data_IF_704657812307
#
_entry.id   IF_704657812307
#
_cell.length_a   1.000
_cell.length_b   1.000
_cell.length_c   1.000
_cell.angle_alpha   90.00
_cell.angle_beta   90.00
_cell.angle_gamma   90.00
#
_symmetry.space_group_name_H-M   'P 1'
#
loop_
_entity.id
_entity.type
_entity.pdbx_description
1 polymer ?
#
# COMPACT_ATOMS: atom_id res chain seq x y z
N UNK A 1 22.04 -19.73 -5.06
CA UNK A 1 21.72 -18.41 -4.88
C UNK A 1 20.38 -17.77 -5.60
N UNK A 2 19.76 -17.49 -4.23
CA UNK A 2 18.08 -17.40 -4.64
C UNK A 2 18.03 -15.78 -4.90
N UNK A 3 17.99 -15.86 -6.68
CA UNK A 3 17.71 -14.51 -7.12
C UNK A 3 16.75 -13.88 -7.32
N UNK A 4 15.35 -14.20 -6.09
CA UNK A 4 14.42 -14.25 -6.03
C UNK A 4 14.26 -12.82 -5.33
N UNK A 5 14.89 -11.66 -5.54
CA UNK A 5 15.14 -10.70 -5.20
C UNK A 5 12.98 -9.92 -5.14
N UNK A 6 12.19 -10.41 -4.65
CA UNK A 6 10.99 -9.73 -4.48
C UNK A 6 11.21 -8.64 -5.19
N UNK A 7 10.20 -7.95 -6.35
CA UNK A 7 10.75 -7.03 -6.96
C UNK A 7 9.68 -5.72 -5.84
N UNK A 8 10.34 -5.42 -5.47
CA UNK A 8 9.70 -3.81 -4.72
C UNK A 8 8.34 -2.95 -5.29
N UNK A 9 7.51 -3.24 -5.02
CA UNK A 9 6.09 -3.05 -6.14
C UNK A 9 6.30 -1.35 -6.31
N UNK A 10 6.59 -0.89 -5.10
CA UNK A 10 6.54 0.63 -4.83
C UNK A 10 7.20 1.35 -6.20
N UNK A 11 8.68 0.46 -6.49
CA UNK A 11 9.62 0.88 -7.01
C UNK A 11 9.27 0.59 -8.54
N UNK A 12 8.50 -0.67 -9.14
CA UNK A 12 7.98 -0.75 -9.98
C UNK A 12 7.11 0.09 -10.61
N UNK A 13 6.04 0.61 -9.31
CA UNK A 13 4.95 1.80 -10.07
C UNK A 13 5.77 3.10 -10.67
N UNK A 14 6.88 3.55 -9.42
CA UNK A 14 7.38 4.27 -10.21
C UNK A 14 8.21 4.02 -11.50
N UNK A 15 9.28 3.28 -12.24
CA UNK A 15 9.45 3.03 -12.64
C UNK A 15 8.72 3.06 -13.97
N UNK A 16 7.83 2.41 -14.09
CA UNK A 16 6.67 2.74 -15.08
C UNK A 16 5.98 3.81 -15.15
N UNK A 17 6.03 4.47 -13.95
CA UNK A 17 5.34 5.93 -14.53
C UNK A 17 6.33 6.75 -14.90
N UNK A 18 7.44 6.27 -14.33
CA UNK A 18 8.92 7.52 -15.08
C UNK A 18 9.31 7.15 -16.63
N UNK A 19 9.36 5.84 -17.13
CA UNK A 19 9.93 5.67 -18.02
C UNK A 19 8.67 6.10 -19.50
N UNK A 20 6.99 6.14 -18.78
CA UNK A 20 6.07 6.29 -19.43
C UNK A 20 6.25 8.19 -20.25
N UNK A 21 6.30 8.26 -18.97
CA UNK A 21 6.57 10.05 -18.90
C UNK A 21 7.92 10.66 -19.67
N UNK A 22 9.30 9.76 -19.45
CA UNK A 22 10.27 10.11 -20.18
C UNK A 22 10.36 9.39 -21.61
N UNK A 23 9.88 8.48 -22.10
CA UNK A 23 9.06 8.04 -23.59
C UNK A 23 8.13 9.35 -24.15
N UNK A 24 7.35 9.85 -23.12
CA UNK A 24 6.47 10.78 -23.74
C UNK A 24 6.72 12.35 -23.92
N UNK A 25 7.81 12.68 -23.37
CA UNK A 25 8.61 14.07 -23.31
C UNK A 25 9.77 13.74 -25.00
N UNK A 26 10.35 12.74 -25.14
CA UNK A 26 11.31 12.44 -25.50
C UNK A 26 11.10 12.24 -27.38
N UNK A 27 9.54 11.37 -27.44
CA UNK A 27 9.58 10.84 -28.55
C UNK A 27 9.85 9.33 -28.79
N UNK A 28 10.16 8.63 -27.86
CA UNK A 28 11.23 7.65 -28.16
C UNK A 28 11.58 7.04 -26.54
N UNK A 29 11.25 6.04 -26.34
CA UNK A 29 11.58 4.79 -25.25
C UNK A 29 13.34 4.64 -24.72
N UNK A 30 13.68 5.02 -23.78
CA UNK A 30 14.96 4.97 -23.69
C UNK A 30 15.20 4.06 -22.10
N UNK A 31 15.46 2.71 -21.63
CA UNK A 31 15.04 2.31 -21.06
C UNK A 31 16.45 2.47 -19.80
N UNK A 32 17.40 2.51 -20.20
CA UNK A 32 18.61 2.88 -19.78
C UNK A 32 18.72 4.41 -19.08
N UNK A 33 17.88 5.16 -18.74
CA UNK A 33 17.51 5.88 -17.48
C UNK A 33 16.68 5.68 -16.30
N UNK A 34 17.06 4.14 -16.59
CA UNK A 34 16.36 3.33 -15.44
C UNK A 34 17.83 2.55 -14.73
N UNK A 35 18.56 2.70 -15.52
CA UNK A 35 20.25 2.30 -15.07
C UNK A 35 20.27 2.36 -13.37
N UNK A 36 20.60 1.01 -13.11
CA UNK A 36 20.64 1.32 -11.41
C UNK A 36 22.70 1.11 -11.09
N UNK A 37 23.28 1.92 -10.28
CA UNK A 37 24.56 1.25 -10.13
C UNK A 37 24.67 0.16 -9.07
N UNK A 38 25.74 -0.75 -8.08
CA UNK A 38 26.08 -1.17 -7.45
C UNK A 38 25.14 -1.31 -6.14
N UNK A 39 25.12 -0.14 -5.48
CA UNK A 39 24.45 0.75 -4.27
C UNK A 39 22.93 0.53 -4.83
N UNK A 40 22.34 -0.02 -6.21
CA UNK A 40 20.56 0.28 -6.06
C UNK A 40 20.13 1.14 -5.96
N UNK A 41 20.81 2.16 -6.61
CA UNK A 41 20.46 3.66 -6.77
C UNK A 41 20.42 3.67 -8.32
N UNK A 42 19.43 4.85 -8.75
CA UNK A 42 19.69 5.44 -9.84
C UNK A 42 20.83 6.15 -10.47
N UNK A 43 21.56 5.81 -11.35
CA UNK A 43 22.71 6.50 -11.84
C UNK A 43 22.70 8.01 -12.60
N UNK A 44 21.34 8.33 -13.00
CA UNK A 44 21.25 9.42 -13.91
C UNK A 44 20.24 10.54 -12.05
N UNK A 45 21.12 11.25 -11.72
CA UNK A 45 21.03 11.87 -10.68
C UNK A 45 19.22 12.57 -10.28
N UNK A 46 19.04 13.18 -12.11
CA UNK A 46 17.39 13.43 -11.87
C UNK A 46 16.31 12.42 -11.90
N UNK A 47 16.53 11.15 -12.38
CA UNK A 47 15.91 9.80 -11.50
C UNK A 47 15.45 9.61 -10.16
N UNK A 48 16.64 9.88 -9.30
CA UNK A 48 17.32 9.47 -7.92
C UNK A 48 16.16 10.45 -7.27
N UNK A 49 16.66 11.88 -7.95
CA UNK A 49 15.72 12.44 -7.27
C UNK A 49 14.49 12.43 -7.40
N UNK A 50 13.83 11.85 -8.42
CA UNK A 50 12.17 11.55 -9.16
C UNK A 50 12.23 10.55 -7.72
N UNK A 51 12.77 9.71 -7.86
CA UNK A 51 12.50 8.50 -6.88
C UNK A 51 12.95 8.97 -5.33
N UNK A 52 13.33 9.55 -4.96
CA UNK A 52 13.37 10.35 -3.64
C UNK A 52 11.64 10.96 -3.33
N UNK A 53 12.04 12.15 -4.55
CA UNK A 53 10.43 13.04 -4.35
C UNK A 53 9.33 11.95 -4.41
N UNK A 54 9.41 10.86 -4.81
CA UNK A 54 8.36 9.52 -4.96
C UNK A 54 7.98 8.96 -3.87
N UNK A 55 8.82 8.22 -3.10
CA UNK A 55 8.96 8.10 -1.96
C UNK A 55 8.48 8.73 -0.59
N UNK A 56 9.21 10.17 -1.06
CA UNK A 56 9.12 11.09 0.02
C UNK A 56 6.97 11.78 0.38
N UNK A 57 6.78 11.51 -0.97
CA UNK A 57 5.35 11.88 -1.20
C UNK A 57 4.17 10.66 -0.38
N UNK A 58 4.53 9.51 -1.10
CA UNK A 58 3.82 8.23 -0.23
C UNK A 58 3.80 8.52 1.00
N UNK A 59 4.73 8.66 1.71
CA UNK A 59 5.21 8.71 3.37
C UNK A 59 4.37 9.53 4.11
N UNK A 60 4.01 11.00 2.79
CA UNK A 60 3.20 12.21 3.50
C UNK A 60 1.83 12.19 3.23
N UNK A 61 1.22 10.78 2.43
CA UNK A 61 -0.32 10.45 2.50
C UNK A 61 -0.38 9.73 3.43
N UNK A 62 -1.80 10.18 4.11
CA UNK A 62 -2.55 9.49 5.43
C UNK A 62 -3.89 8.79 4.51
N UNK A 63 -3.55 7.51 4.38
CA UNK A 63 -5.24 7.42 4.25
C UNK A 63 -6.14 6.56 5.48
N UNK A 64 -7.32 7.47 5.80
CA UNK A 64 -8.92 7.35 6.94
C UNK A 64 -8.94 6.44 6.75
N UNK A 65 -9.32 5.32 7.25
CA UNK A 65 -10.07 4.30 7.23
C UNK A 65 -11.02 4.85 8.27
N UNK A 66 -12.22 4.26 7.79
CA UNK A 66 -13.48 3.94 9.14
C UNK A 66 -13.09 3.73 10.12
N UNK A 67 -14.08 4.05 11.09
CA UNK A 67 -13.60 3.18 12.73
C UNK A 67 -14.10 1.74 12.85
N UNK A 68 -13.58 1.13 13.56
CA UNK A 68 -14.51 -0.57 13.45
C UNK A 68 -15.63 -0.34 14.07
N UNK A 69 -16.63 -0.94 14.17
CA UNK A 69 -17.68 -0.95 14.74
C UNK A 69 -17.43 -1.43 16.02
N UNK A 70 -18.27 -0.55 17.40
CA UNK A 70 -17.73 -1.07 18.72
C UNK A 70 -17.98 -2.69 18.54
N UNK A 71 -17.46 -3.09 19.34
CA UNK A 71 -17.99 -4.60 19.87
C UNK A 71 -18.99 -5.32 19.87
N UNK A 72 -19.81 -6.02 19.97
CA UNK A 72 -21.19 -6.09 20.12
C UNK A 72 -20.86 -6.85 21.46
N UNK A 73 -22.27 -5.77 21.98
CA UNK A 73 -22.20 -5.73 23.73
C UNK A 73 -23.46 -6.98 23.50
N UNK A 74 -23.53 -8.11 24.51
CA UNK A 74 -24.25 -9.07 23.93
C UNK A 74 -25.49 -8.77 26.00
N UNK A 75 -26.24 -8.21 25.44
CA UNK A 75 -27.54 -8.03 26.71
C UNK A 75 -28.26 -9.54 27.18
N UNK A 76 -28.87 -9.79 28.06
CA UNK A 76 -29.12 -11.42 28.52
C UNK A 76 -30.45 -11.67 27.30
N UNK A 77 -30.97 -10.81 26.52
CA UNK A 77 -31.90 -11.24 26.15
C UNK A 77 -31.83 -11.47 24.19
N UNK A 78 -30.64 -11.22 23.72
CA UNK A 78 -29.82 -11.83 22.74
C UNK A 78 -29.07 -12.98 22.83
N UNK A 79 -29.30 -13.76 23.84
CA UNK A 79 -28.91 -15.31 24.31
C UNK A 79 -30.03 -16.19 23.58
N UNK A 80 -30.17 -16.47 22.51
CA UNK A 80 -30.54 -17.36 21.52
C UNK A 80 -29.98 -17.49 20.65
N UNK A 81 -29.41 -18.44 21.13
CA UNK A 81 -27.87 -19.65 20.27
C UNK A 81 -27.49 -19.32 18.83
N UNK A 82 -28.18 -18.79 17.86
CA UNK A 82 -28.05 -18.52 16.72
C UNK A 82 -27.99 -17.38 16.15
N UNK A 83 -28.17 -16.09 16.71
CA UNK A 83 -28.13 -14.74 16.52
C UNK A 83 -26.67 -14.22 17.27
N UNK A 84 -26.30 -14.80 18.23
CA UNK A 84 -24.89 -14.15 18.97
C UNK A 84 -23.97 -14.63 18.11
N UNK A 85 -23.91 -16.22 17.57
CA UNK A 85 -22.73 -16.66 16.58
C UNK A 85 -22.15 -15.47 15.42
N UNK A 86 -23.53 -15.51 14.84
CA UNK A 86 -24.00 -14.79 13.64
C UNK A 86 -23.03 -13.00 14.04
N UNK A 87 -23.54 -12.83 14.79
CA UNK A 87 -23.21 -10.89 15.34
C UNK A 87 -22.06 -10.86 15.70
N UNK A 88 -21.05 -11.73 15.80
CA UNK A 88 -20.31 -12.12 16.57
C UNK A 88 -19.11 -11.94 15.51
N UNK A 89 -19.46 -13.53 14.27
CA UNK A 89 -18.99 -13.68 13.35
C UNK A 89 -19.04 -12.25 12.22
N UNK A 90 -20.32 -11.56 12.14
CA UNK A 90 -20.06 -10.28 11.24
C UNK A 90 -19.23 -8.99 11.47
N UNK A 91 -18.72 -9.00 13.03
CA UNK A 91 -17.78 -8.33 13.49
C UNK A 91 -16.74 -8.33 13.51
N UNK A 92 -16.42 -9.99 13.48
CA UNK A 92 -14.72 -10.05 13.29
C UNK A 92 -14.63 -10.41 11.86
N UNK A 93 -15.33 -10.58 10.98
CA UNK A 93 -15.62 -10.75 9.60
C UNK A 93 -14.78 -8.97 9.08
N UNK A 94 -15.78 -8.23 9.76
CA UNK A 94 -15.43 -7.02 9.26
C UNK A 94 -14.43 -6.33 9.48
N UNK A 95 -14.13 -6.50 11.01
CA UNK A 95 -12.69 -6.15 11.74
C UNK A 95 -11.27 -6.74 11.09
N UNK A 96 -11.52 -7.92 10.49
CA UNK A 96 -10.20 -8.51 9.63
C UNK A 96 -10.53 -7.80 8.38
N UNK A 97 -11.25 -8.09 7.21
CA UNK A 97 -11.62 -7.02 6.16
C UNK A 97 -11.10 -6.02 6.38
N UNK A 98 -11.08 -5.02 7.70
CA UNK A 98 -10.54 -3.54 7.74
C UNK A 98 -8.92 -3.78 7.84
N UNK A 99 -8.31 -4.59 8.53
CA UNK A 99 -7.33 -4.76 8.41
C UNK A 99 -6.33 -5.46 7.08
N UNK A 100 -7.16 -5.86 6.47
CA UNK A 100 -6.50 -6.91 5.21
C UNK A 100 -6.49 -5.98 4.18
N UNK A 101 -7.44 -4.66 4.39
CA UNK A 101 -7.17 -3.10 3.62
C UNK A 101 -6.20 -2.27 4.28
N UNK A 102 -6.34 -2.32 5.61
CA UNK A 102 -4.89 -1.72 6.23
C UNK A 102 -3.53 -1.82 5.78
N UNK A 103 -3.30 -3.51 5.56
CA UNK A 103 -1.97 -3.96 5.09
C UNK A 103 -2.19 -4.12 3.60
N UNK A 104 -2.46 -4.04 2.49
CA UNK A 104 -2.33 -4.16 1.29
C UNK A 104 -2.13 -2.31 0.72
N UNK A 105 -3.13 -1.72 1.65
CA UNK A 105 -2.40 -0.03 1.97
C UNK A 105 -1.26 0.14 1.53
N UNK A 106 -0.57 -0.09 3.18
CA UNK A 106 0.77 -0.25 3.41
C UNK A 106 1.48 -0.62 2.97
N UNK A 107 1.13 -1.93 2.11
CA UNK A 107 1.87 -2.41 0.96
C UNK A 107 2.57 -1.99 -0.14
N UNK A 108 1.66 -0.94 -0.16
CA UNK A 108 1.75 0.79 -1.46
C UNK A 108 2.73 1.41 -0.86
N UNK A 109 3.52 1.55 0.37
CA UNK A 109 4.65 2.54 0.77
C UNK A 109 3.43 4.03 1.28
N UNK A 110 2.01 3.62 1.43
CA UNK A 110 0.72 4.21 2.19
C UNK A 110 0.83 4.19 3.88
N UNK A 111 0.88 5.60 4.28
CA UNK A 111 0.27 5.73 5.73
C UNK A 111 -1.40 5.39 5.91
N UNK A 112 -1.62 4.64 6.87
CA UNK A 112 -3.06 4.64 7.58
C UNK A 112 -3.65 5.21 9.13
N UNK A 113 -3.94 5.84 8.85
CA UNK A 113 -4.76 6.72 10.14
C UNK A 113 -5.87 5.51 10.47
N UNK A 114 -6.59 4.96 11.00
CA UNK A 114 -8.27 4.63 11.87
C UNK A 114 -8.62 5.75 12.58
N UNK A 115 -9.53 6.87 12.03
CA UNK A 115 -10.24 7.51 13.22
C UNK A 115 -11.10 6.54 14.31
N UNK A 116 -10.56 7.56 15.37
CA UNK A 116 -11.14 6.82 17.04
C UNK A 116 -12.89 6.64 16.67
#
# INVERSE_FOLDING_TARGET
MDTNKMRDPVREQFEAAYLAESTRRNGRTYPSVLTRGDDGNYVIPSVQSAWWAWQASRESLIVKLPPVRPEPVLTGEAQKTDGEAATWSMWAGEKLAKDDCRAAIEAQGLKVEVKP
#
